data_IF_115064416465
#
_entry.id   IF_115064416465
#
_cell.length_a   1.000
_cell.length_b   1.000
_cell.length_c   1.000
_cell.angle_alpha   90.00
_cell.angle_beta   90.00
_cell.angle_gamma   90.00
#
_symmetry.space_group_name_H-M   'P 1'
#
loop_
_entity.id
_entity.type
_entity.pdbx_description
1 polymer ?
#
# COMPACT_ATOMS: atom_id res chain seq x y z
N UNK A 1 21.97 19.31 -8.19
CA UNK A 1 20.47 19.16 -8.32
C UNK A 1 20.15 18.83 -10.12
N UNK A 2 19.15 17.84 -10.61
CA UNK A 2 18.84 17.62 -11.92
C UNK A 2 18.22 18.93 -12.25
N UNK A 3 18.43 20.12 -13.20
CA UNK A 3 17.67 20.82 -13.88
C UNK A 3 16.08 20.94 -13.92
N UNK A 4 15.91 19.64 -14.28
CA UNK A 4 14.31 19.37 -13.94
C UNK A 4 13.38 19.42 -12.96
N UNK A 5 14.06 19.40 -11.89
CA UNK A 5 14.03 19.45 -10.09
C UNK A 5 14.16 21.07 -9.53
N UNK A 6 15.07 22.25 -10.07
CA UNK A 6 14.94 23.43 -9.82
C UNK A 6 13.67 24.32 -10.58
N UNK A 7 13.81 23.53 -12.07
CA UNK A 7 12.50 24.58 -13.12
C UNK A 7 11.42 23.99 -12.33
N UNK A 8 11.25 22.80 -11.56
CA UNK A 8 9.37 22.31 -11.44
C UNK A 8 9.17 23.30 -9.91
N UNK A 9 10.48 23.03 -9.04
CA UNK A 9 10.28 23.81 -7.65
C UNK A 9 9.58 25.20 -8.40
N UNK A 10 10.47 25.52 -9.13
CA UNK A 10 10.33 27.27 -9.97
C UNK A 10 9.15 27.77 -9.80
N UNK A 11 8.40 26.99 -10.96
CA UNK A 11 6.88 26.04 -11.30
C UNK A 11 6.41 26.86 -10.24
N UNK A 12 6.43 25.81 -9.53
CA UNK A 12 5.82 25.04 -8.27
C UNK A 12 5.63 26.75 -7.69
N UNK A 13 6.55 27.36 -7.48
CA UNK A 13 6.55 28.78 -6.34
C UNK A 13 6.01 29.42 -7.26
N UNK A 14 5.84 29.92 -8.45
CA UNK A 14 4.73 31.06 -9.40
C UNK A 14 3.80 30.33 -9.46
N UNK A 15 3.22 29.18 -9.43
CA UNK A 15 1.74 28.51 -9.31
C UNK A 15 1.04 28.42 -7.19
N UNK A 16 1.89 27.87 -6.61
CA UNK A 16 0.99 28.69 -5.40
C UNK A 16 2.10 29.85 -4.53
N UNK A 17 1.42 30.72 -5.07
CA UNK A 17 2.04 31.90 -4.73
C UNK A 17 1.62 32.84 -3.68
N UNK A 18 0.45 32.16 -3.07
CA UNK A 18 -0.12 32.73 -1.91
C UNK A 18 0.23 32.80 -0.42
N UNK A 19 0.30 33.77 0.48
CA UNK A 19 1.08 33.16 2.03
C UNK A 19 0.37 32.46 2.30
N UNK A 20 1.45 31.37 2.62
CA UNK A 20 1.45 30.00 3.51
C UNK A 20 1.28 28.81 2.31
N UNK A 21 1.16 28.94 0.92
CA UNK A 21 0.65 27.98 0.11
C UNK A 21 1.73 27.13 -0.27
N UNK A 22 3.20 27.65 -0.51
CA UNK A 22 4.38 27.41 -0.49
C UNK A 22 5.37 27.39 0.38
N UNK A 23 6.25 26.44 0.81
CA UNK A 23 7.13 26.38 1.52
C UNK A 23 8.70 25.98 0.96
N UNK A 24 9.81 26.08 0.40
CA UNK A 24 10.74 25.38 0.53
C UNK A 24 11.52 25.16 1.72
N UNK A 25 11.59 24.12 2.26
CA UNK A 25 11.91 23.36 4.17
C UNK A 25 13.79 23.12 3.77
N UNK A 26 14.31 22.66 2.91
CA UNK A 26 15.18 21.61 2.02
C UNK A 26 15.85 21.04 0.97
N UNK A 27 16.35 21.92 0.40
CA UNK A 27 17.27 22.02 -0.85
C UNK A 27 18.83 21.28 -0.71
N UNK A 28 19.03 20.43 -0.80
CA UNK A 28 20.79 19.87 -0.76
C UNK A 28 20.86 18.80 -2.06
N UNK A 29 22.35 19.03 -2.57
CA UNK A 29 22.64 18.14 -3.86
C UNK A 29 22.89 16.42 -3.08
N UNK A 30 22.45 16.12 -1.93
CA UNK A 30 22.98 15.03 -0.97
C UNK A 30 21.80 14.46 -1.09
N UNK A 31 20.74 15.22 -0.36
CA UNK A 31 18.97 14.51 0.07
C UNK A 31 17.96 15.03 -0.68
N UNK A 32 18.06 16.02 -1.97
CA UNK A 32 17.23 15.91 -2.69
C UNK A 32 16.56 17.50 -2.18
N UNK A 33 15.32 17.90 -2.75
CA UNK A 33 14.54 19.07 -2.41
C UNK A 33 13.57 18.23 -1.64
N UNK A 34 12.87 19.27 -0.39
CA UNK A 34 11.56 18.94 0.25
C UNK A 34 11.35 20.19 0.26
N UNK A 35 9.77 20.73 0.71
CA UNK A 35 9.36 21.52 0.79
C UNK A 35 7.41 20.92 0.30
N UNK A 36 7.39 22.21 0.97
CA UNK A 36 5.60 21.74 1.16
C UNK A 36 4.35 23.10 0.34
N UNK A 37 3.53 22.32 0.21
CA UNK A 37 2.40 22.73 -0.57
C UNK A 37 1.09 22.81 0.76
N UNK A 38 0.12 24.43 0.34
CA UNK A 38 -0.51 24.20 1.08
C UNK A 38 -1.91 24.77 0.06
N UNK A 39 -2.77 23.36 -0.06
CA UNK A 39 -3.89 23.77 -1.00
C UNK A 39 -5.52 23.53 -0.15
N UNK A 40 -6.26 24.24 -0.87
CA UNK A 40 -7.41 23.98 -0.42
C UNK A 40 -8.33 22.86 -1.34
N UNK A 41 -9.22 22.28 -0.82
CA UNK A 41 -9.86 21.30 -1.43
C UNK A 41 -11.20 21.25 -1.01
N UNK A 42 -12.31 20.72 -1.91
CA UNK A 42 -13.82 21.01 -1.80
C UNK A 42 -14.25 19.52 -0.53
N UNK A 43 -14.27 20.19 0.67
CA UNK A 43 -15.37 18.84 1.55
C UNK A 43 -16.35 18.32 1.39
N UNK A 44 -16.71 19.34 0.13
CA UNK A 44 -18.80 19.31 0.38
C UNK A 44 -19.34 20.51 0.73
N UNK A 45 -19.43 20.26 1.90
CA UNK A 45 -19.91 21.54 2.68
C UNK A 45 -18.97 23.08 2.94
N UNK A 46 -17.29 22.86 2.73
CA UNK A 46 -16.57 23.75 3.49
C UNK A 46 -14.91 23.27 2.76
N UNK A 47 -14.16 24.25 2.30
CA UNK A 47 -13.22 24.32 1.80
C UNK A 47 -12.35 23.20 2.53
N UNK A 48 -11.55 22.81 2.63
CA UNK A 48 -10.61 21.76 3.00
C UNK A 48 -9.25 21.76 3.15
N UNK A 49 -7.75 22.59 3.83
CA UNK A 49 -6.74 22.77 3.71
C UNK A 49 -5.79 21.77 4.07
N UNK A 50 -5.17 21.33 2.81
CA UNK A 50 -4.60 20.04 3.05
C UNK A 50 -3.18 20.68 2.91
N UNK A 51 -1.90 20.09 3.60
CA UNK A 51 -0.65 20.13 3.91
C UNK A 51 -0.17 19.13 3.16
N UNK A 52 0.75 19.42 2.22
CA UNK A 52 0.89 18.05 1.23
C UNK A 52 2.90 18.54 1.66
N UNK A 53 3.63 17.82 1.94
CA UNK A 53 5.19 17.76 1.95
C UNK A 53 5.47 16.74 1.17
N UNK A 54 6.48 17.70 -0.04
CA UNK A 54 7.04 16.38 -0.79
C UNK A 54 8.66 16.00 -0.67
N UNK A 55 9.04 15.38 -0.63
CA UNK A 55 10.61 15.08 -0.43
C UNK A 55 11.01 14.39 -1.80
N UNK A 56 11.51 14.92 -3.10
CA UNK A 56 12.04 14.26 -4.24
C UNK A 56 13.42 14.44 -3.57
N UNK A 57 13.80 12.72 -4.04
CA UNK A 57 15.74 12.49 -4.41
C UNK A 57 16.27 12.61 -4.78
N UNK A 58 17.06 12.65 -5.43
CA UNK A 58 18.21 13.10 -6.20
C UNK A 58 17.76 12.33 -7.64
N UNK A 59 17.46 11.19 -7.39
CA UNK A 59 16.98 10.42 -8.49
C UNK A 59 15.98 10.45 -9.43
N UNK A 60 15.11 11.46 -8.45
CA UNK A 60 13.66 11.72 -9.42
C UNK A 60 13.83 12.73 -10.83
N UNK A 61 13.07 12.26 -11.64
CA UNK A 61 11.62 11.79 -11.89
C UNK A 61 12.30 10.60 -12.18
N UNK A 62 13.01 9.91 -12.13
CA UNK A 62 13.49 8.45 -12.03
C UNK A 62 12.58 7.25 -11.60
N UNK A 63 12.58 8.15 -10.24
CA UNK A 63 11.70 7.27 -9.19
C UNK A 63 10.52 8.68 -8.64
N UNK A 64 9.91 7.90 -7.69
CA UNK A 64 9.22 8.41 -6.78
C UNK A 64 9.16 9.29 -5.45
N UNK A 65 8.13 10.69 -6.41
CA UNK A 65 8.61 11.42 -4.28
C UNK A 65 7.83 10.84 -3.59
N UNK A 66 8.48 10.75 -2.42
CA UNK A 66 7.92 10.77 -1.09
C UNK A 66 7.02 11.91 -0.85
N UNK A 67 5.53 11.31 -0.27
CA UNK A 67 4.66 12.25 -0.02
C UNK A 67 3.92 12.06 1.08
N UNK A 68 4.19 13.02 2.21
CA UNK A 68 3.27 13.01 3.46
C UNK A 68 1.87 13.94 3.50
N UNK A 69 1.13 13.33 4.03
CA UNK A 69 -0.58 14.17 3.77
C UNK A 69 -0.96 14.52 5.03
N UNK A 70 -1.01 15.83 5.75
CA UNK A 70 -1.26 16.40 6.72
C UNK A 70 -2.84 17.53 6.73
N UNK A 71 -3.70 16.74 7.71
CA UNK A 71 -4.62 17.89 7.74
C UNK A 71 -5.24 17.78 8.96
N UNK A 72 -5.93 19.10 9.74
CA UNK A 72 -6.68 18.85 10.71
C UNK A 72 -8.34 18.22 11.06
N UNK A 73 -8.61 18.71 10.08
CA UNK A 73 -9.85 18.43 10.13
C UNK A 73 -10.11 16.66 9.54
N UNK A 74 -8.72 15.94 8.72
CA UNK A 74 -8.96 14.88 8.67
C UNK A 74 -8.41 13.65 9.22
N UNK A 75 -9.21 12.27 9.56
CA UNK A 75 -8.54 11.14 10.42
C UNK A 75 -6.98 10.93 9.79
N UNK A 76 -6.48 10.15 10.57
CA UNK A 76 -5.03 9.53 10.06
C UNK A 76 -5.56 8.68 8.89
N UNK A 77 -6.34 7.69 9.07
CA UNK A 77 -6.61 7.04 7.72
C UNK A 77 -6.88 7.68 6.61
N UNK A 78 -8.08 8.95 6.60
CA UNK A 78 -8.02 9.69 5.28
C UNK A 78 -7.09 10.41 4.73
N UNK A 79 -6.06 10.98 5.62
CA UNK A 79 -4.65 11.35 5.11
C UNK A 79 -3.75 9.82 4.19
N UNK A 80 -3.74 8.97 4.93
CA UNK A 80 -3.08 7.69 4.42
C UNK A 80 -3.64 7.51 2.80
N UNK A 81 -5.16 7.18 2.86
CA UNK A 81 -5.55 7.27 1.59
C UNK A 81 -5.70 7.89 0.69
N UNK A 82 -5.41 8.88 1.09
CA UNK A 82 -4.77 10.17 0.02
C UNK A 82 -3.70 10.06 -0.18
N UNK A 83 -2.36 9.69 0.58
CA UNK A 83 -1.06 9.45 0.28
C UNK A 83 -0.99 8.32 -0.72
N UNK A 84 -1.68 7.34 -0.35
CA UNK A 84 -1.83 6.07 -0.86
C UNK A 84 -2.50 6.24 -3.00
N UNK A 85 -3.35 7.01 -2.95
CA UNK A 85 -3.69 7.79 -3.87
C UNK A 85 -2.83 8.51 -4.51
N UNK A 86 -1.94 9.45 -4.05
CA UNK A 86 -1.22 10.39 -4.97
C UNK A 86 -0.15 9.01 -5.17
N UNK A 87 0.50 8.29 -4.77
CA UNK A 87 1.80 7.69 -4.97
C UNK A 87 1.18 6.77 -6.26
N UNK A 88 -0.31 6.43 -6.29
CA UNK A 88 -0.51 5.24 -7.35
C UNK A 88 -0.87 6.30 -8.40
N UNK A 89 -1.45 7.35 -8.58
CA UNK A 89 -1.41 8.43 -9.86
C UNK A 89 0.34 8.49 -10.35
N UNK A 90 0.94 8.94 -9.23
CA UNK A 90 2.19 9.36 -9.91
C UNK A 90 3.70 8.14 -10.13
N UNK A 91 2.71 6.49 -9.85
CA UNK A 91 3.29 5.70 -10.84
C UNK A 91 3.17 5.73 -12.54
N UNK A 92 2.23 6.48 -12.69
CA UNK A 92 1.43 6.77 -13.95
C UNK A 92 2.43 7.52 -14.65
N UNK A 93 3.15 8.70 -13.93
CA UNK A 93 3.88 9.52 -14.71
C UNK A 93 5.34 9.67 -13.93
N UNK A 94 5.81 9.14 -13.75
CA UNK A 94 6.97 8.36 -13.93
C UNK A 94 7.78 8.58 -15.22
N UNK A 95 9.21 8.88 -14.86
CA UNK A 95 10.17 9.74 -15.98
C UNK A 95 9.76 11.37 -16.71
N UNK A 96 9.00 11.92 -16.16
CA UNK A 96 8.49 13.77 -15.94
C UNK A 96 8.42 14.43 -14.80
N UNK A 97 8.37 15.73 -13.99
CA UNK A 97 8.15 16.30 -13.19
C UNK A 97 6.69 15.76 -13.01
N UNK A 98 6.24 15.44 -12.10
CA UNK A 98 4.84 15.22 -11.70
C UNK A 98 3.97 16.07 -10.75
N UNK A 99 4.82 17.07 -9.36
CA UNK A 99 4.10 17.36 -8.72
C UNK A 99 2.73 18.32 -8.72
N UNK A 100 2.93 19.10 -10.31
CA UNK A 100 2.04 20.04 -10.11
C UNK A 100 0.54 19.00 -10.71
N UNK A 101 0.78 17.92 -11.33
CA UNK A 101 -0.25 17.18 -12.33
C UNK A 101 -0.91 16.86 -11.01
N UNK A 102 -0.28 15.82 -9.63
CA UNK A 102 -0.44 15.08 -8.57
C UNK A 102 -1.50 16.12 -7.67
N UNK A 103 -1.25 17.44 -7.64
CA UNK A 103 -2.24 18.33 -7.12
C UNK A 103 -3.31 18.61 -7.85
N UNK A 104 -3.11 19.11 -8.79
CA UNK A 104 -4.32 19.56 -9.64
C UNK A 104 -5.42 17.82 -9.90
N UNK A 105 -4.64 16.99 -9.98
CA UNK A 105 -5.14 15.17 -10.02
C UNK A 105 -6.37 15.26 -8.49
N UNK A 106 -5.48 15.15 -7.33
CA UNK A 106 -6.27 15.07 -6.24
C UNK A 106 -7.35 16.26 -5.78
N UNK A 107 -7.27 17.87 -6.26
CA UNK A 107 -8.26 18.74 -6.25
C UNK A 107 -9.87 18.37 -6.62
N UNK A 108 -9.11 17.40 -8.03
CA UNK A 108 -10.42 17.12 -8.85
C UNK A 108 -11.06 15.60 -7.70
N UNK A 109 -10.49 14.96 -7.63
CA UNK A 109 -10.61 13.53 -6.74
C UNK A 109 -10.53 13.47 -5.40
N UNK A 110 -10.63 14.56 -4.77
CA UNK A 110 -10.74 15.09 -3.43
C UNK A 110 -11.46 14.36 -2.53
N UNK A 111 -13.11 14.37 -3.33
CA UNK A 111 -14.05 14.05 -2.34
C UNK A 111 -14.60 12.40 -2.33
N UNK A 112 -14.03 12.03 -4.09
CA UNK A 112 -14.10 10.70 -4.09
C UNK A 112 -13.69 9.95 -3.11
N UNK A 113 -11.91 10.35 -2.82
CA UNK A 113 -11.08 9.54 -1.84
C UNK A 113 -11.67 9.49 -1.10
N UNK A 114 -12.30 11.08 0.13
CA UNK A 114 -12.74 10.88 0.75
C UNK A 114 -14.06 9.95 1.59
N UNK A 115 -14.90 10.42 0.37
CA UNK A 115 -16.29 9.41 1.08
C UNK A 115 -15.66 8.03 0.76
N UNK A 116 -15.12 7.07 0.08
CA UNK A 116 -14.51 6.06 0.35
C UNK A 116 -14.12 5.72 1.65
N UNK A 117 -13.19 6.41 2.28
CA UNK A 117 -12.16 6.77 3.67
C UNK A 117 -13.16 7.07 4.32
N UNK A 118 -14.46 7.49 4.14
CA UNK A 118 -15.24 8.01 5.46
C UNK A 118 -16.27 7.40 5.72
N UNK A 119 -16.72 6.33 4.75
CA UNK A 119 -17.91 5.51 4.95
C UNK A 119 -17.28 4.19 4.21
N UNK A 120 -17.43 3.10 4.81
CA UNK A 120 -16.97 2.16 4.35
C UNK A 120 -18.36 1.05 3.41
N UNK A 121 -19.27 2.08 3.35
CA UNK A 121 -20.55 1.34 3.36
C UNK A 121 -20.37 1.59 1.52
N UNK A 122 -20.72 0.38 0.87
CA UNK A 122 -20.59 -0.32 -0.28
C UNK A 122 -21.87 0.55 -0.77
N UNK A 123 -21.61 1.20 -2.14
CA UNK A 123 -22.58 1.53 -2.97
C UNK A 123 -22.21 0.77 -4.42
N UNK A 124 -22.61 -0.28 -4.76
CA UNK A 124 -22.60 -0.56 -6.30
C UNK A 124 -22.89 0.76 -7.11
N UNK A 125 -22.38 0.65 -8.29
CA UNK A 125 -22.95 1.18 -10.08
C UNK A 125 -22.53 3.05 -9.74
N UNK A 126 -22.10 3.32 -10.71
CA UNK A 126 -21.59 2.50 -12.35
C UNK A 126 -20.78 3.72 -12.68
N UNK A 127 -20.12 3.67 -14.10
CA UNK A 127 -19.51 4.33 -14.78
C UNK A 127 -17.80 3.97 -14.88
N UNK A 128 -17.23 4.01 -16.02
CA UNK A 128 -17.33 3.34 -17.29
C UNK A 128 -16.37 2.13 -17.30
N UNK A 129 -16.67 1.61 -18.24
CA UNK A 129 -15.42 0.67 -19.06
C UNK A 129 -14.32 0.20 -18.87
N UNK A 130 -13.97 -1.39 -18.70
CA UNK A 130 -12.89 -2.13 -19.71
C UNK A 130 -11.99 -2.04 -18.55
N UNK A 131 -12.04 -3.05 -17.30
CA UNK A 131 -10.77 -3.69 -16.59
C UNK A 131 -11.03 -4.53 -16.00
N UNK A 132 -10.97 -6.26 -16.29
CA UNK A 132 -11.40 -6.95 -14.74
C UNK A 132 -10.67 -6.84 -14.05
N UNK A 133 -11.12 -6.54 -12.74
CA UNK A 133 -10.64 -6.39 -11.43
C UNK A 133 -9.40 -7.83 -11.81
N UNK A 134 -8.42 -7.23 -11.58
CA UNK A 134 -7.32 -8.39 -11.70
C UNK A 134 -6.69 -8.90 -10.44
N UNK A 135 -7.72 -9.59 -9.99
CA UNK A 135 -7.54 -10.60 -8.98
C UNK A 135 -5.61 -11.33 -8.58
N UNK A 136 -5.54 -10.63 -7.52
CA UNK A 136 -3.58 -11.22 -7.23
C UNK A 136 -3.63 -12.11 -6.37
N UNK A 137 -3.05 -13.27 -6.46
CA UNK A 137 -2.77 -14.31 -5.19
C UNK A 137 -1.37 -14.07 -4.57
N UNK A 138 -0.74 -14.20 -3.41
CA UNK A 138 0.26 -13.95 -3.59
C UNK A 138 0.80 -14.76 -2.23
N UNK A 139 1.60 -15.59 -2.10
CA UNK A 139 2.06 -16.76 -1.16
C UNK A 139 3.27 -16.39 -0.77
N UNK A 140 3.30 -16.46 0.78
CA UNK A 140 4.46 -15.89 1.49
C UNK A 140 5.09 -17.06 2.74
N UNK A 141 6.10 -16.91 2.49
CA UNK A 141 6.54 -18.03 4.09
C UNK A 141 7.54 -17.38 4.55
N UNK A 142 7.23 -17.31 6.01
CA UNK A 142 7.69 -16.89 7.23
C UNK A 142 8.53 -17.88 7.85
N UNK A 143 9.58 -18.13 8.24
CA UNK A 143 10.34 -18.35 9.35
C UNK A 143 10.00 -18.75 10.33
N UNK A 144 10.29 -18.10 11.21
CA UNK A 144 9.18 -18.27 12.36
C UNK A 144 8.33 -17.00 12.92
N UNK A 145 7.89 -17.15 14.02
CA UNK A 145 6.65 -16.50 14.87
C UNK A 145 6.87 -16.70 16.07
N UNK A 146 7.75 -15.86 17.29
CA UNK A 146 8.03 -15.93 18.66
C UNK A 146 6.63 -15.18 19.10
N UNK A 147 5.95 -14.09 18.61
CA UNK A 147 4.81 -13.26 19.32
C UNK A 147 3.93 -13.84 18.65
N UNK A 148 2.72 -15.01 18.39
CA UNK A 148 1.77 -15.54 17.85
C UNK A 148 0.88 -14.09 17.93
N UNK A 149 -0.02 -14.49 19.43
CA UNK A 149 -1.12 -13.53 19.17
C UNK A 149 -0.68 -12.15 19.08
N UNK A 150 0.19 -11.47 19.28
CA UNK A 150 0.77 -9.93 18.47
C UNK A 150 0.44 -10.41 17.04
N UNK A 151 1.13 -10.77 16.66
CA UNK A 151 1.69 -11.72 14.52
C UNK A 151 0.51 -11.42 14.21
N UNK A 152 -0.86 -12.11 15.05
CA UNK A 152 -2.16 -12.30 14.38
C UNK A 152 -2.71 -11.23 13.87
N UNK A 153 -2.68 -10.37 15.16
CA UNK A 153 -3.80 -9.34 15.43
C UNK A 153 -2.97 -7.92 14.61
N UNK A 154 -1.80 -7.65 13.92
CA UNK A 154 -1.15 -7.32 13.00
C UNK A 154 -1.54 -7.60 11.72
N UNK A 155 -1.42 -8.82 10.95
CA UNK A 155 -1.82 -9.27 9.89
C UNK A 155 -2.67 -8.56 9.60
N UNK A 156 -3.98 -9.43 10.81
CA UNK A 156 -5.35 -9.09 10.93
C UNK A 156 -5.69 -7.47 10.48
N UNK A 157 -5.03 -6.71 11.36
CA UNK A 157 -4.92 -5.01 10.71
C UNK A 157 -4.23 -5.12 9.24
N UNK A 158 -3.26 -5.40 8.73
CA UNK A 158 -2.57 -5.03 7.91
C UNK A 158 -3.84 -5.39 6.41
N UNK A 159 -4.29 -7.20 6.52
CA UNK A 159 -5.05 -7.31 5.75
C UNK A 159 -6.36 -6.51 5.76
N UNK A 160 -7.32 -5.92 6.68
CA UNK A 160 -7.91 -5.87 6.58
C UNK A 160 -7.84 -3.59 6.28
N UNK A 161 -6.61 -3.60 6.19
CA UNK A 161 -6.46 -1.96 6.10
C UNK A 161 -5.98 -1.72 4.71
N UNK A 162 -5.67 -3.06 4.25
CA UNK A 162 -5.50 -3.03 2.77
C UNK A 162 -6.44 -3.48 1.77
N UNK A 163 -7.46 -3.62 2.65
CA UNK A 163 -8.80 -4.68 1.84
C UNK A 163 -8.22 -5.80 0.95
N UNK A 164 -7.13 -6.42 1.82
CA UNK A 164 -6.84 -7.87 1.38
C UNK A 164 -7.19 -8.95 2.06
N UNK A 165 -7.55 -10.47 1.49
CA UNK A 165 -8.40 -11.05 1.92
C UNK A 165 -7.83 -12.50 1.84
N UNK A 166 -7.80 -13.83 2.39
CA UNK A 166 -6.34 -14.86 2.11
C UNK A 166 -6.53 -15.33 3.96
N UNK A 167 -5.81 -16.34 4.04
CA UNK A 167 -5.15 -16.88 4.82
C UNK A 167 -3.90 -17.06 5.26
N UNK A 168 -3.75 -17.38 7.02
CA UNK A 168 -2.91 -17.57 7.59
C UNK A 168 -2.67 -18.90 7.93
N UNK A 169 -1.62 -19.50 7.53
CA UNK A 169 -1.28 -21.46 7.83
C UNK A 169 -0.20 -21.26 9.06
N UNK A 170 -0.27 -21.99 9.72
CA UNK A 170 0.13 -21.81 11.29
C UNK A 170 0.19 -23.85 11.07
N UNK A 171 1.61 -24.00 11.07
CA UNK A 171 2.00 -25.64 11.53
C UNK A 171 3.47 -25.72 11.01
N UNK A 172 3.93 -26.85 10.81
CA UNK A 172 6.01 -27.02 10.39
C UNK A 172 6.22 -26.09 9.14
N UNK A 173 5.48 -25.53 8.42
CA UNK A 173 6.15 -24.32 8.07
C UNK A 173 4.66 -22.95 8.50
N UNK A 174 5.32 -21.70 8.12
CA UNK A 174 4.56 -20.46 8.76
C UNK A 174 4.08 -19.73 7.33
N UNK A 175 2.83 -19.88 6.16
CA UNK A 175 1.87 -19.45 5.07
C UNK A 175 1.44 -18.27 5.43
N UNK A 176 1.51 -17.36 4.45
CA UNK A 176 0.52 -16.20 4.09
C UNK A 176 0.21 -16.70 2.99
N UNK A 177 -1.03 -16.46 2.85
CA UNK A 177 -1.55 -16.37 1.35
C UNK A 177 -2.43 -15.37 1.26
N UNK A 178 -2.05 -14.19 0.25
CA UNK A 178 -3.23 -13.02 -0.10
C UNK A 178 -3.51 -12.90 -1.26
N UNK A 179 -5.02 -12.32 -0.73
CA UNK A 179 -6.00 -12.32 -2.25
C UNK A 179 -6.26 -10.97 -2.25
N UNK A 180 -6.08 -10.58 -3.56
CA UNK A 180 -6.60 -8.78 -3.78
C UNK A 180 -5.69 -8.07 -4.31
N UNK A 181 -5.67 -6.72 -4.56
CA UNK A 181 -4.96 -6.02 -6.32
C UNK A 181 -3.50 -5.93 -5.68
N UNK A 182 -2.72 -6.53 -6.97
CA UNK A 182 -1.36 -6.40 -6.85
C UNK A 182 -0.53 -5.38 -6.02
N UNK A 183 -0.73 -4.25 -6.06
CA UNK A 183 -0.40 -3.13 -5.50
C UNK A 183 -0.85 -2.90 -3.63
N UNK A 184 -1.74 -3.45 -3.39
CA UNK A 184 -1.82 -3.85 -2.03
C UNK A 184 -1.54 -5.28 -1.53
N UNK A 185 -0.82 -6.52 -2.30
CA UNK A 185 0.35 -7.10 -1.70
C UNK A 185 1.39 -6.27 -1.57
N UNK A 186 1.62 -5.68 -2.72
CA UNK A 186 3.22 -5.48 -2.36
C UNK A 186 3.30 -4.43 -1.15
N UNK A 187 1.85 -3.47 -1.11
CA UNK A 187 1.94 -2.82 0.18
C UNK A 187 2.31 -3.45 1.53
N UNK A 188 1.45 -4.98 1.45
CA UNK A 188 1.65 -5.32 2.46
C UNK A 188 3.22 -6.05 2.84
N UNK A 189 3.69 -6.91 1.58
CA UNK A 189 4.85 -7.47 1.86
C UNK A 189 6.23 -6.47 2.14
N UNK A 190 5.75 -4.97 1.99
CA UNK A 190 6.77 -3.95 2.56
C UNK A 190 6.68 -4.06 3.70
N UNK A 191 5.18 -3.64 4.45
CA UNK A 191 4.78 -3.54 5.85
C UNK A 191 5.66 -4.75 5.89
N UNK A 192 5.30 -5.86 6.08
CA UNK A 192 5.85 -7.27 6.44
C UNK A 192 7.46 -6.93 7.12
N UNK A 193 8.03 -6.76 5.66
CA UNK A 193 9.77 -6.72 5.84
C UNK A 193 10.47 -5.18 6.47
N UNK A 194 9.30 -4.28 6.64
CA UNK A 194 9.73 -3.10 7.05
C UNK A 194 9.44 -2.63 8.90
N UNK A 195 8.30 -3.60 9.16
CA UNK A 195 7.45 -3.54 10.59
C UNK A 195 8.36 -4.19 11.36
N UNK A 196 8.32 -3.89 12.55
CA UNK A 196 8.39 -4.44 13.72
C UNK A 196 7.78 -5.69 14.56
N UNK A 197 6.99 -6.27 13.95
CA UNK A 197 5.85 -7.25 13.77
C UNK A 197 6.34 -8.05 14.98
N UNK A 198 7.46 -9.11 14.87
CA UNK A 198 8.34 -10.44 15.74
C UNK A 198 9.19 -9.89 16.59
N UNK A 199 9.70 -10.55 17.57
CA UNK A 199 10.93 -10.33 18.80
C UNK A 199 11.64 -11.70 18.83
N UNK A 200 13.19 -11.27 18.70
CA UNK A 200 14.59 -11.61 18.44
C UNK A 200 14.56 -13.13 19.47
N UNK A 201 15.74 -13.78 19.46
CA UNK A 201 15.60 -14.82 20.72
C UNK A 201 16.08 -14.30 22.02
N UNK A 202 16.35 -13.10 21.99
CA UNK A 202 16.55 -12.19 23.22
C UNK A 202 15.08 -11.68 23.28
N UNK A 203 13.81 -11.42 22.57
CA UNK A 203 13.10 -11.03 23.06
C UNK A 203 12.67 -9.54 22.59
N UNK A 204 13.77 -8.60 21.73
CA UNK A 204 13.69 -7.73 20.76
C UNK A 204 12.64 -7.67 19.95
N UNK A 205 12.61 -6.59 19.64
CA UNK A 205 11.49 -6.35 18.56
C UNK A 205 12.01 -6.56 17.37
N UNK A 206 12.26 -7.49 16.39
CA UNK A 206 12.68 -7.77 15.23
C UNK A 206 11.86 -7.50 14.13
N UNK A 207 12.57 -7.34 13.08
CA UNK A 207 11.73 -7.17 11.86
C UNK A 207 12.01 -8.66 10.73
N UNK A 208 10.91 -8.59 10.11
CA UNK A 208 10.91 -9.93 8.93
C UNK A 208 11.70 -9.94 7.67
N UNK A 209 12.92 -10.12 7.81
CA UNK A 209 14.05 -9.64 6.73
C UNK A 209 13.77 -10.67 6.16
N UNK A 210 13.62 -11.91 6.41
CA UNK A 210 13.90 -12.97 5.95
C UNK A 210 12.81 -13.89 5.63
N UNK A 211 11.68 -12.71 5.58
CA UNK A 211 10.28 -13.50 4.72
C UNK A 211 10.79 -13.58 3.49
N UNK A 212 9.65 -14.95 2.53
CA UNK A 212 9.91 -15.08 0.87
C UNK A 212 9.13 -14.98 0.36
N UNK A 213 8.70 -14.62 -0.65
CA UNK A 213 7.67 -14.11 -1.35
C UNK A 213 7.77 -15.65 -2.36
N UNK A 214 7.37 -16.43 -2.17
CA UNK A 214 7.30 -18.16 -2.40
C UNK A 214 6.65 -18.04 -4.30
N UNK A 215 5.43 -17.14 -3.99
CA UNK A 215 4.34 -16.98 -5.69
C UNK A 215 3.64 -15.35 -5.50
N UNK A 216 3.87 -15.29 -6.82
CA UNK A 216 2.48 -14.19 -6.94
C UNK A 216 1.82 -14.18 -8.35
N UNK A 217 0.72 -14.61 -8.40
CA UNK A 217 0.37 -14.88 -9.71
C UNK A 217 -1.35 -14.24 -9.91
N UNK A 218 -1.42 -13.73 -11.13
CA UNK A 218 -2.62 -13.30 -11.69
C UNK A 218 -3.95 -14.65 -11.26
N UNK A 219 -5.10 -14.22 -10.95
CA UNK A 219 -6.07 -15.27 -10.63
C UNK A 219 -6.95 -15.37 -12.19
N UNK A 220 -7.61 -15.82 -12.85
CA UNK A 220 -8.74 -16.36 -13.51
C UNK A 220 -9.62 -15.68 -13.26
N UNK A 221 -11.16 -14.92 -13.72
CA UNK A 221 -12.10 -14.24 -13.21
C UNK A 221 -12.99 -15.30 -12.88
N UNK A 222 -12.33 -16.49 -13.30
CA UNK A 222 -13.53 -17.53 -12.71
C UNK A 222 -13.20 -18.29 -11.54
N UNK A 223 -12.05 -17.63 -10.73
CA UNK A 223 -11.88 -17.88 -9.30
C UNK A 223 -12.40 -17.44 -8.19
N UNK A 224 -12.77 -18.39 -7.04
CA UNK A 224 -13.30 -17.92 -6.05
C UNK A 224 -12.47 -17.01 -4.88
N UNK A 225 -12.45 -16.17 -4.52
CA UNK A 225 -12.04 -15.17 -3.53
C UNK A 225 -12.97 -15.53 -2.40
N UNK A 226 -11.46 -16.28 -1.53
CA UNK A 226 -11.46 -16.02 -0.15
C UNK A 226 -12.79 -15.00 0.41
N UNK A 227 -13.60 -14.85 0.91
CA UNK A 227 -14.61 -13.77 0.98
C UNK A 227 -13.92 -12.83 2.56
N UNK A 228 -13.06 -13.59 3.41
CA UNK A 228 -12.11 -12.83 4.51
C UNK A 228 -11.00 -13.35 4.64
N UNK A 229 -9.71 -12.52 5.83
CA UNK A 229 -8.85 -13.23 5.94
C UNK A 229 -8.71 -14.25 7.01
N UNK A 230 -8.74 -15.13 7.10
CA UNK A 230 -8.71 -16.16 8.34
C UNK A 230 -7.21 -16.59 8.55
N UNK A 231 -7.64 -17.24 10.33
CA UNK A 231 -6.36 -17.89 10.29
C UNK A 231 -6.26 -19.38 11.13
N UNK A 232 -5.55 -20.49 10.28
CA UNK A 232 -5.88 -21.81 10.44
C UNK A 232 -4.61 -22.51 10.93
N UNK A 233 -4.60 -23.57 12.27
CA UNK A 233 -3.62 -24.14 12.24
C UNK A 233 -3.73 -25.29 11.58
N UNK A 234 -2.54 -26.06 11.07
CA UNK A 234 -2.55 -27.28 10.47
C UNK A 234 -1.57 -28.11 10.94
N UNK A 235 -1.96 -29.76 11.08
CA UNK A 235 -0.99 -30.50 11.64
C UNK A 235 -0.54 -31.55 10.77
N UNK A 236 -1.16 -31.63 9.78
CA UNK A 236 -0.34 -32.55 8.82
C UNK A 236 -0.13 -31.84 7.57
N UNK A 237 0.24 -32.29 6.49
CA UNK A 237 0.36 -31.79 4.93
C UNK A 237 -0.71 -32.67 4.39
N UNK A 238 -1.54 -33.39 4.47
CA UNK A 238 -2.83 -33.48 4.19
C UNK A 238 -3.68 -32.65 4.56
N UNK A 239 -3.68 -32.03 5.91
CA UNK A 239 -4.83 -31.18 6.39
C UNK A 239 -4.17 -29.62 5.58
N UNK A 240 -3.21 -29.50 5.33
CA UNK A 240 -2.67 -28.15 4.16
C UNK A 240 -3.45 -28.27 3.29
N UNK A 241 -3.25 -29.72 2.29
CA UNK A 241 -3.47 -29.92 1.24
C UNK A 241 -4.90 -29.51 1.12
N UNK A 242 -5.97 -30.26 2.03
CA UNK A 242 -7.56 -30.06 2.02
C UNK A 242 -7.95 -28.21 2.01
N UNK A 243 -6.98 -27.94 3.17
CA UNK A 243 -7.39 -26.47 2.98
C UNK A 243 -7.13 -25.28 1.85
N UNK A 244 -6.03 -26.00 1.23
CA UNK A 244 -5.54 -25.24 -0.25
C UNK A 244 -6.76 -25.81 -1.47
N UNK A 245 -7.39 -26.84 -1.51
CA UNK A 245 -8.47 -27.37 -2.27
C UNK A 245 -9.71 -26.87 -2.04
N UNK A 246 -9.82 -26.45 -1.02
CA UNK A 246 -11.37 -25.75 -0.10
C UNK A 246 -11.52 -24.59 -0.48
N UNK A 247 -9.69 -23.68 -0.75
CA UNK A 247 -9.64 -22.33 -1.24
C UNK A 247 -9.60 -22.36 -3.17
N UNK A 248 -9.80 -23.55 -3.54
CA UNK A 248 -8.91 -23.68 -5.08
C UNK A 248 -7.78 -23.63 -5.42
N UNK A 249 -7.00 -23.15 -4.90
CA UNK A 249 -5.81 -23.30 -5.12
C UNK A 249 -4.83 -24.46 -4.86
N UNK A 250 -5.37 -25.56 -5.45
CA UNK A 250 -4.51 -26.90 -6.09
C UNK A 250 -3.31 -27.54 -6.24
N UNK A 251 -3.22 -25.80 -7.51
CA UNK A 251 -1.68 -26.70 -8.15
C UNK A 251 -1.20 -25.47 -7.46
N UNK A 252 -0.87 -24.37 -6.82
CA UNK A 252 0.30 -23.65 -5.88
C UNK A 252 0.20 -24.59 -4.22
N UNK A 253 -0.45 -25.43 -4.14
CA UNK A 253 0.08 -26.37 -3.15
C UNK A 253 0.68 -27.49 -3.42
N UNK A 254 1.06 -28.35 -4.93
CA UNK A 254 1.67 -29.14 -5.61
C UNK A 254 2.73 -28.35 -5.94
N UNK A 255 2.95 -26.73 -6.73
CA UNK A 255 4.19 -26.36 -6.14
C UNK A 255 4.85 -26.00 -5.45
N UNK A 256 4.35 -25.63 -3.98
CA UNK A 256 4.94 -25.34 -3.08
C UNK A 256 5.49 -26.60 -2.25
N UNK A 257 5.05 -27.64 -2.48
CA UNK A 257 5.44 -29.00 -2.44
C UNK A 257 6.78 -29.17 -2.68
N UNK A 258 7.33 -28.94 -4.14
CA UNK A 258 8.20 -29.11 -4.63
C UNK A 258 9.19 -27.73 -4.29
N UNK A 259 8.90 -27.03 -3.32
CA UNK A 259 9.96 -26.15 -2.52
C UNK A 259 10.33 -26.18 -1.15
N UNK A 260 9.33 -27.23 -0.62
CA UNK A 260 9.39 -27.27 0.37
C UNK A 260 10.14 -28.62 1.03
N UNK A 261 10.32 -29.72 0.01
CA UNK A 261 11.13 -30.72 0.19
C UNK A 261 12.30 -30.69 -0.02
#
# INVERSE_FOLDING_TARGET
MAEAVAEEISALSAIYCDKDEFELLETSDTVGAIFRIQIAVDGGSERILLKLQFHLPIEYPSCLPDISVSCERLTRKQCLAIKHALLEKATLLISGPMVHELIVWLQHNFTAINEKSANPRTPDCQSEQGGHAELWTALLLLDHMRAKSKYMKTIEKWTSDLGLTGRLFMGKWILILLQGRKRNIKDYVILQKTSKVDVDSSGKKCKEKMMQVLREIQMPSSYQQIPTFEIKDYSSQEDLKKEFELAGLSELYLELVHMLV
#
